data_IF_015298759540
#
_entry.id   IF_015298759540
#
_cell.length_a   1.000
_cell.length_b   1.000
_cell.length_c   1.000
_cell.angle_alpha   90.00
_cell.angle_beta   90.00
_cell.angle_gamma   90.00
#
_symmetry.space_group_name_H-M   'P 1'
#
loop_
_entity.id
_entity.type
_entity.pdbx_description
1 polymer ?
#
# COMPACT_ATOMS: atom_id res chain seq x y z
N UNK A 1 -7.52 -13.14 5.78
CA UNK A 1 -6.47 -13.24 6.51
C UNK A 1 -5.22 -12.21 6.49
N UNK A 2 -5.01 -11.28 8.01
CA UNK A 2 -4.77 -9.62 7.66
C UNK A 2 -3.62 -10.07 6.65
N UNK A 3 -3.07 -8.67 5.87
CA UNK A 3 -1.72 -8.71 5.15
C UNK A 3 -1.57 -7.35 5.77
N UNK A 4 -0.41 -7.16 6.63
CA UNK A 4 0.40 -6.09 7.03
C UNK A 4 1.02 -5.60 5.80
N UNK A 5 0.85 -4.07 6.16
CA UNK A 5 1.42 -3.26 4.64
C UNK A 5 2.51 -2.54 5.72
N UNK A 6 2.82 -1.97 6.34
CA UNK A 6 4.07 -1.95 6.85
C UNK A 6 3.61 -1.35 8.69
N UNK A 7 5.01 -1.45 9.26
CA UNK A 7 4.83 -1.23 10.87
C UNK A 7 6.00 0.13 11.04
N UNK A 8 5.16 1.06 11.88
CA UNK A 8 6.44 2.01 11.89
C UNK A 8 6.49 1.85 13.67
N UNK A 9 7.38 1.92 14.36
CA UNK A 9 7.87 1.66 15.48
C UNK A 9 8.24 2.85 16.12
N UNK A 10 7.89 4.14 17.19
CA UNK A 10 8.10 5.17 17.29
C UNK A 10 7.88 5.00 19.05
N UNK A 11 9.12 5.21 19.71
CA UNK A 11 9.20 5.13 20.75
C UNK A 11 8.69 3.52 21.40
N UNK A 12 7.77 3.66 22.69
CA UNK A 12 7.29 2.25 22.93
C UNK A 12 5.45 2.24 22.46
N UNK A 13 5.52 2.60 21.07
CA UNK A 13 4.22 2.60 20.08
C UNK A 13 4.31 1.71 18.94
N UNK A 14 3.87 1.17 18.61
CA UNK A 14 3.73 0.44 16.76
C UNK A 14 2.40 1.81 15.91
N UNK A 15 2.56 1.75 14.97
CA UNK A 15 1.84 2.26 14.30
C UNK A 15 1.69 1.25 12.76
N UNK A 16 0.52 1.21 12.51
CA UNK A 16 0.42 0.02 11.22
C UNK A 16 -0.93 0.25 10.16
N UNK A 17 -0.62 0.21 9.10
CA UNK A 17 -1.64 -0.15 7.88
C UNK A 17 -1.43 -1.85 7.77
N UNK A 18 -2.93 -2.40 8.02
CA UNK A 18 -3.19 -3.74 7.33
C UNK A 18 -4.60 -3.86 6.55
N UNK A 19 -4.03 -4.83 5.62
CA UNK A 19 -5.56 -4.85 5.01
C UNK A 19 -6.01 -6.00 5.31
N UNK A 20 -7.52 -5.51 5.42
CA UNK A 20 -8.72 -7.17 6.18
C UNK A 20 -9.88 -6.81 4.84
N UNK A 21 -10.90 -6.78 4.97
CA UNK A 21 -12.03 -6.15 4.15
C UNK A 21 -12.23 -4.75 3.92
N UNK A 22 -11.09 -4.21 4.66
CA UNK A 22 -11.06 -2.44 4.22
C UNK A 22 -9.24 -2.47 4.89
N UNK A 23 -8.60 -1.46 4.20
CA UNK A 23 -7.87 -0.89 4.79
C UNK A 23 -8.18 -0.32 6.47
N UNK A 24 -7.22 -0.72 7.85
CA UNK A 24 -7.26 -1.23 8.89
C UNK A 24 -5.95 -0.07 9.42
N UNK A 25 -6.03 0.79 10.00
CA UNK A 25 -4.95 1.36 11.06
C UNK A 25 -4.93 0.59 12.02
N UNK A 26 -3.64 0.43 12.65
CA UNK A 26 -3.44 -0.21 14.18
C UNK A 26 -1.99 1.06 15.15
N UNK A 27 -2.60 0.93 16.22
CA UNK A 27 -2.02 0.68 17.08
C UNK A 27 -1.50 0.53 18.39
N UNK A 28 -0.32 -0.07 18.69
CA UNK A 28 0.05 -0.68 20.06
C UNK A 28 1.21 -0.30 20.87
N UNK A 29 0.24 -0.21 21.89
CA UNK A 29 1.29 0.53 23.20
C UNK A 29 2.16 -0.58 24.12
N UNK A 30 3.49 -0.88 23.43
CA UNK A 30 4.46 -1.86 23.89
C UNK A 30 4.69 -1.74 25.18
N UNK A 31 4.92 -1.08 25.74
CA UNK A 31 4.24 -0.69 27.59
C UNK A 31 3.47 -1.38 28.30
N UNK A 32 2.24 -1.12 27.76
CA UNK A 32 1.13 -1.59 28.43
C UNK A 32 0.28 -2.74 27.68
N UNK A 33 0.80 -3.13 26.19
CA UNK A 33 0.03 -3.87 25.82
C UNK A 33 -1.38 -3.59 25.17
N UNK A 34 -1.71 -2.18 25.34
CA UNK A 34 -3.04 -1.38 24.58
C UNK A 34 -2.91 -1.17 23.55
N UNK A 35 -3.83 -1.51 22.55
CA UNK A 35 -4.14 -1.62 21.09
C UNK A 35 -5.06 -0.72 20.50
N UNK A 36 -5.05 -0.14 19.39
CA UNK A 36 -6.53 0.36 18.77
C UNK A 36 -6.08 0.18 17.52
N UNK A 37 -7.20 -0.34 16.98
CA UNK A 37 -7.62 -0.82 15.64
C UNK A 37 -8.95 -0.38 15.12
N UNK A 38 -9.03 0.31 13.81
CA UNK A 38 -10.00 1.37 13.20
C UNK A 38 -11.06 0.20 12.67
N UNK A 39 -10.74 -1.31 13.11
CA UNK A 39 -12.10 -2.16 12.52
C UNK A 39 -12.97 -2.42 13.49
N UNK A 40 -14.23 -2.67 13.51
CA UNK A 40 -15.23 -2.79 14.46
C UNK A 40 -14.83 -3.60 15.49
N UNK A 41 -13.73 -4.33 15.38
CA UNK A 41 -13.21 -4.96 17.08
C UNK A 41 -12.70 -3.68 17.86
N UNK A 42 -12.32 -3.04 17.44
CA UNK A 42 -11.64 -1.62 18.25
C UNK A 42 -10.26 -1.73 18.80
N UNK A 43 -9.17 -3.33 19.22
CA UNK A 43 -8.76 -3.25 19.41
C UNK A 43 -7.98 -4.93 19.71
N UNK A 44 -9.05 -5.52 20.26
CA UNK A 44 -8.70 -7.21 20.04
C UNK A 44 -9.07 -7.99 18.41
N UNK A 45 -8.13 -7.81 17.87
CA UNK A 45 -8.16 -8.14 16.98
C UNK A 45 -7.40 -9.08 15.79
N UNK A 46 -7.27 -9.81 14.84
CA UNK A 46 -5.72 -10.39 14.02
C UNK A 46 -5.36 -9.31 13.99
N UNK A 47 -5.78 -8.24 13.13
CA UNK A 47 -5.06 -7.33 12.61
C UNK A 47 -3.85 -6.58 13.63
N UNK A 48 -4.18 -7.01 14.83
CA UNK A 48 -3.57 -6.39 15.95
C UNK A 48 -1.97 -7.52 16.27
N UNK A 49 -2.92 -8.80 16.01
CA UNK A 49 -1.88 -9.90 16.47
C UNK A 49 -1.14 -10.17 15.21
N UNK A 50 -1.33 -9.58 13.84
CA UNK A 50 -0.96 -9.73 12.56
C UNK A 50 0.62 -8.87 12.79
N UNK A 51 0.26 -7.81 13.32
CA UNK A 51 1.21 -6.18 13.71
C UNK A 51 2.39 -6.44 14.01
N UNK A 52 1.60 -7.27 15.94
CA UNK A 52 2.74 -7.63 17.08
C UNK A 52 3.85 -8.91 16.51
N UNK A 53 3.21 -9.88 15.55
CA UNK A 53 4.09 -10.49 15.16
C UNK A 53 5.02 -9.83 13.93
N UNK A 54 4.37 -9.08 13.29
CA UNK A 54 5.45 -8.29 12.28
C UNK A 54 6.69 -7.55 12.56
N UNK A 55 6.27 -7.12 14.34
CA UNK A 55 7.54 -6.81 15.08
C UNK A 55 8.16 -7.26 15.37
N UNK A 56 7.19 -8.72 16.04
CA UNK A 56 8.36 -9.37 16.77
C UNK A 56 9.31 -10.41 16.13
N UNK A 57 9.08 -10.55 14.62
CA UNK A 57 9.92 -10.53 13.08
C UNK A 57 11.29 -9.50 13.39
N UNK A 58 11.19 -8.37 13.63
CA UNK A 58 12.14 -7.60 13.43
C UNK A 58 11.52 -6.56 11.81
N UNK A 59 10.06 -6.98 11.52
CA UNK A 59 9.83 -6.47 10.47
C UNK A 59 9.42 -4.81 9.84
N UNK A 60 10.12 -3.93 10.86
CA UNK A 60 9.75 -2.75 10.60
C UNK A 60 10.31 -1.88 10.60
N UNK A 61 10.13 -0.41 10.43
CA UNK A 61 10.93 0.82 10.86
C UNK A 61 10.92 1.71 12.02
N UNK A 62 12.28 1.96 12.08
CA UNK A 62 12.44 2.65 13.40
C UNK A 62 12.23 4.07 13.15
N UNK A 63 11.55 4.47 13.79
CA UNK A 63 11.39 5.96 13.51
C UNK A 63 12.04 7.14 15.12
N UNK A 64 12.62 6.25 15.75
CA UNK A 64 13.21 6.87 17.23
C UNK A 64 11.91 6.85 17.80
N UNK A 65 12.18 8.27 19.11
CA UNK A 65 10.85 8.39 20.43
C UNK A 65 9.94 8.95 20.07
N UNK A 66 9.64 10.09 18.65
CA UNK A 66 8.49 10.72 19.31
C UNK A 66 7.27 9.74 17.82
N UNK A 67 5.73 10.03 18.30
CA UNK A 67 4.85 9.53 17.60
C UNK A 67 4.71 10.67 16.81
N UNK A 68 4.51 9.68 15.04
CA UNK A 68 4.26 10.65 14.11
C UNK A 68 2.55 11.27 14.36
N UNK A 69 2.63 12.05 13.61
CA UNK A 69 0.57 12.99 13.72
C UNK A 69 0.05 12.28 12.78
N UNK A 70 1.26 11.76 11.50
CA UNK A 70 0.61 11.01 10.22
C UNK A 70 1.32 9.24 10.09
N UNK A 71 1.35 8.69 11.13
CA UNK A 71 1.84 7.48 10.25
C UNK A 71 2.27 6.92 9.46
N UNK A 72 1.36 7.05 8.43
CA UNK A 72 1.38 6.83 7.16
C UNK A 72 2.34 7.65 6.29
N UNK A 73 2.23 8.97 6.41
CA UNK A 73 3.24 9.49 5.93
C UNK A 73 5.03 9.21 6.10
N UNK A 74 4.94 9.08 7.50
CA UNK A 74 6.25 8.29 7.79
C UNK A 74 6.70 7.21 7.74
N UNK A 75 5.83 6.64 7.06
CA UNK A 75 6.15 5.20 6.69
C UNK A 75 6.10 5.05 5.30
N UNK A 76 5.86 5.78 4.22
CA UNK A 76 6.02 5.98 3.05
C UNK A 76 7.64 6.73 3.12
N UNK A 77 7.77 7.96 3.86
CA UNK A 77 9.52 8.10 3.51
C UNK A 77 10.36 7.23 4.30
N UNK A 78 10.33 5.87 4.93
CA UNK A 78 10.90 4.99 4.93
C UNK A 78 10.65 3.79 3.41
N UNK A 79 9.42 3.54 2.83
CA UNK A 79 9.26 2.63 2.14
C UNK A 79 9.86 3.57 0.51
N UNK A 80 9.82 5.07 0.68
CA UNK A 80 10.77 5.20 -0.76
C UNK A 80 12.17 5.10 -0.97
N UNK A 81 12.21 4.52 0.52
CA UNK A 81 14.48 4.29 0.23
C UNK A 81 14.59 2.85 0.33
N UNK A 82 13.39 2.39 0.39
CA UNK A 82 13.12 0.73 -0.04
C UNK A 82 12.32 0.38 -1.57
N UNK A 83 12.15 1.06 -3.18
CA UNK A 83 11.42 1.10 -3.39
C UNK A 83 10.61 -0.27 -4.06
N UNK A 84 11.51 -1.19 -4.00
CA UNK A 84 10.30 -2.76 -4.28
C UNK A 84 9.44 -3.28 -3.65
N UNK A 85 9.69 -2.72 -1.96
CA UNK A 85 9.34 -2.96 -1.36
C UNK A 85 8.13 -1.80 -1.07
N UNK A 86 7.87 -0.87 -1.33
CA UNK A 86 7.04 0.65 -2.07
C UNK A 86 5.76 -0.30 -3.02
N UNK A 87 6.49 -0.61 -3.89
CA UNK A 87 5.88 -1.02 -4.86
C UNK A 87 4.96 -2.42 -4.61
N UNK A 88 5.31 -3.18 -3.75
CA UNK A 88 4.60 -4.24 -3.28
C UNK A 88 3.56 -3.98 -2.45
N UNK A 89 3.93 -3.09 -1.37
CA UNK A 89 2.43 -2.42 -0.77
C UNK A 89 1.79 -1.73 -1.45
N UNK A 90 2.09 -1.05 -2.46
CA UNK A 90 0.97 0.17 -3.35
C UNK A 90 0.31 -0.65 -4.00
N UNK A 91 0.90 -2.33 -4.45
CA UNK A 91 -0.01 -3.00 -5.18
C UNK A 91 -1.22 -3.62 -4.32
N UNK A 92 -0.35 -4.47 -3.06
CA UNK A 92 -1.07 -4.92 -2.09
C UNK A 92 -2.52 -3.84 -2.06
N UNK A 93 -2.17 -2.49 -1.94
CA UNK A 93 -3.61 -1.76 -1.82
C UNK A 93 -4.37 -1.44 -2.89
N UNK A 94 -3.50 -1.48 -4.14
CA UNK A 94 -4.74 -0.87 -5.20
C UNK A 94 -5.34 -2.96 -5.64
N UNK A 95 -4.86 -3.50 -5.31
CA UNK A 95 -6.10 -4.72 -5.92
C UNK A 95 -6.99 -4.85 -3.96
N UNK A 96 -6.72 -4.50 -3.41
CA UNK A 96 -7.43 -3.93 -2.27
C UNK A 96 -8.74 -2.84 -2.85
N UNK A 97 -8.37 -1.65 -3.33
CA UNK A 97 -9.01 -0.83 -3.71
C UNK A 97 -10.01 -1.02 -4.63
N UNK A 98 -9.59 -1.78 -5.48
CA UNK A 98 -10.62 -2.32 -6.98
C UNK A 98 -11.89 -2.37 -6.89
N UNK A 99 -11.58 -3.27 -5.41
CA UNK A 99 -13.59 -4.04 -4.96
C UNK A 99 -14.21 -3.13 -4.26
N UNK A 100 -13.54 -1.71 -3.88
CA UNK A 100 -13.93 -1.05 -3.14
C UNK A 100 -13.89 0.53 -3.22
N UNK A 101 -13.73 0.84 -3.56
CA UNK A 101 -13.90 2.61 -4.10
C UNK A 101 -14.62 2.92 -5.19
N UNK A 102 -15.67 2.90 -4.71
CA UNK A 102 -16.83 3.60 -4.75
C UNK A 102 -16.52 4.69 -5.92
N UNK A 103 -15.72 5.64 -6.06
CA UNK A 103 -15.30 6.56 -6.68
C UNK A 103 -14.07 6.27 -7.75
N UNK A 104 -13.36 5.35 -7.53
CA UNK A 104 -12.41 5.05 -8.51
C UNK A 104 -11.18 6.21 -8.22
N UNK A 105 -11.26 6.65 -7.23
CA UNK A 105 -10.05 8.19 -6.92
C UNK A 105 -8.54 7.64 -6.45
N UNK A 106 -9.08 6.41 -5.45
CA UNK A 106 -7.71 5.91 -4.65
C UNK A 106 -7.06 4.98 -5.28
N UNK A 107 -8.21 4.21 -6.68
CA UNK A 107 -7.67 3.59 -7.36
C UNK A 107 -6.65 3.83 -8.29
N UNK A 108 -7.41 5.34 -8.95
CA UNK A 108 -6.32 5.52 -9.71
C UNK A 108 -5.30 5.84 -8.98
N UNK A 109 -5.04 6.86 -7.93
CA UNK A 109 -4.06 7.52 -7.38
C UNK A 109 -2.71 5.95 -6.89
N UNK A 110 -3.16 4.90 -6.50
CA UNK A 110 -2.96 4.08 -6.34
C UNK A 110 -1.84 3.43 -7.60
N UNK A 111 -2.42 3.62 -8.75
CA UNK A 111 -2.29 3.40 -9.74
C UNK A 111 -1.24 3.76 -11.10
N UNK A 112 -1.38 4.99 -10.48
CA UNK A 112 -0.32 6.41 -10.82
C UNK A 112 1.10 5.68 -9.97
N UNK A 113 0.69 5.84 -8.81
CA UNK A 113 1.90 5.58 -7.79
C UNK A 113 2.83 3.87 -8.11
N UNK A 114 2.15 3.20 -8.57
CA UNK A 114 2.44 1.44 -8.72
C UNK A 114 3.07 2.16 -10.55
N UNK A 115 2.47 2.39 -11.38
CA UNK A 115 3.29 2.82 -12.60
C UNK A 115 4.94 3.46 -12.32
N UNK A 116 4.34 4.54 -11.51
CA UNK A 116 5.84 5.10 -11.09
C UNK A 116 6.83 4.39 -10.72
N UNK A 117 6.75 3.49 -9.36
CA UNK A 117 7.44 2.41 -9.03
C UNK A 117 8.27 1.10 -9.71
N UNK A 118 7.09 1.08 -10.54
CA UNK A 118 7.43 -0.48 -11.81
C UNK A 118 8.55 0.21 -12.39
N UNK A 119 8.16 1.19 -13.22
CA UNK A 119 9.06 1.99 -13.65
C UNK A 119 10.78 2.20 -13.33
N UNK A 120 10.61 2.98 -11.84
CA UNK A 120 11.52 2.93 -10.93
C UNK A 120 12.67 1.67 -10.63
N UNK A 121 11.76 0.73 -10.31
CA UNK A 121 12.22 -1.08 -10.10
C UNK A 121 12.35 -1.38 -11.17
N UNK A 122 11.83 -1.32 -12.62
CA UNK A 122 12.37 -2.37 -13.78
C UNK A 122 11.63 -3.58 -13.60
N UNK A 123 10.69 -3.27 -12.36
CA UNK A 123 9.29 -4.60 -12.35
C UNK A 123 8.37 -5.06 -13.66
N UNK A 124 9.15 -5.54 -14.65
CA UNK A 124 7.90 -5.79 -15.39
C UNK A 124 7.18 -6.82 -15.56
N UNK A 125 7.70 -7.62 -14.54
CA UNK A 125 6.17 -8.76 -13.86
C UNK A 125 4.96 -8.33 -13.60
N UNK A 126 5.20 -6.95 -12.97
CA UNK A 126 4.05 -6.51 -12.81
C UNK A 126 3.42 -5.52 -13.71
N UNK A 127 3.97 -5.57 -15.23
CA UNK A 127 3.24 -5.03 -16.11
C UNK A 127 1.63 -5.32 -16.65
N UNK A 128 2.05 -6.58 -16.36
CA UNK A 128 0.35 -7.72 -16.68
C UNK A 128 -0.66 -7.56 -15.72
N UNK A 129 -0.59 -7.81 -14.62
CA UNK A 129 -1.64 -7.54 -13.12
C UNK A 129 -2.35 -5.87 -13.49
N UNK A 130 -0.99 -5.22 -13.69
CA UNK A 130 -1.25 -3.74 -13.99
C UNK A 130 -2.50 -3.27 -15.06
N UNK A 131 -2.08 -4.16 -16.17
CA UNK A 131 -3.05 -4.00 -17.18
C UNK A 131 -4.61 -4.82 -16.80
N UNK A 132 -4.77 -5.85 -16.35
CA UNK A 132 -5.92 -6.22 -15.37
C UNK A 132 -6.60 -5.58 -14.75
N UNK A 133 -6.16 -4.68 -13.46
CA UNK A 133 -5.99 -3.60 -12.95
C UNK A 133 -6.99 -2.66 -13.57
N UNK A 134 -6.61 -2.07 -14.46
CA UNK A 134 -6.87 -0.87 -15.67
C UNK A 134 -7.77 -1.47 -16.45
N UNK A 135 -8.28 -2.50 -16.43
CA UNK A 135 -9.50 -3.07 -17.41
C UNK A 135 -10.28 -3.20 -16.31
N UNK A 136 -10.14 -3.94 -15.37
CA UNK A 136 -10.91 -3.55 -14.03
C UNK A 136 -11.53 -2.41 -13.98
N UNK A 137 -11.24 -1.18 -13.50
CA UNK A 137 -10.94 0.01 -13.73
C UNK A 137 -12.12 0.84 -14.68
N UNK A 138 -11.55 0.54 -15.94
CA UNK A 138 -11.85 0.65 -17.33
C UNK A 138 -13.85 0.36 -17.13
N UNK A 139 -14.24 -1.32 -16.72
CA UNK A 139 -15.40 -1.55 -16.53
C UNK A 139 -16.06 -1.26 -15.99
N UNK A 140 -15.97 -0.30 -15.06
CA UNK A 140 -16.46 0.32 -13.75
C UNK A 140 -16.75 1.78 -14.07
N UNK A 141 -15.74 2.82 -14.86
CA UNK A 141 -15.43 4.36 -14.81
C UNK A 141 -15.24 4.56 -16.27
N UNK A 142 -15.91 3.35 -17.18
CA UNK A 142 -15.50 3.57 -18.57
C UNK A 142 -15.85 5.55 -19.37
N UNK A 143 -16.33 5.84 -18.78
CA UNK A 143 -17.25 7.18 -19.17
C UNK A 143 -16.05 8.13 -18.74
N UNK A 144 -15.50 7.90 -18.01
CA UNK A 144 -14.12 8.80 -17.33
C UNK A 144 -13.23 9.51 -17.89
N UNK A 145 -13.01 10.31 -18.34
CA UNK A 145 -11.50 10.87 -19.22
C UNK A 145 -10.35 10.31 -18.10
N UNK A 146 -10.40 10.21 -17.15
CA UNK A 146 -9.06 9.72 -16.56
C UNK A 146 -8.73 8.57 -16.79
N UNK A 147 -9.57 7.29 -17.15
CA UNK A 147 -9.41 5.87 -17.23
C UNK A 147 -8.53 6.19 -18.80
N UNK A 148 -9.08 6.74 -20.10
CA UNK A 148 -7.80 7.07 -21.09
C UNK A 148 -6.53 7.31 -20.58
N UNK A 149 -6.16 8.90 -19.59
CA UNK A 149 -5.08 9.21 -19.17
C UNK A 149 -4.71 8.10 -18.31
N UNK A 150 -4.86 7.28 -17.47
CA UNK A 150 -4.14 5.93 -16.90
C UNK A 150 -4.10 4.74 -17.94
N UNK A 151 -4.86 4.84 -19.16
CA UNK A 151 -4.49 3.43 -20.08
C UNK A 151 -3.02 4.34 -20.99
N UNK A 152 -3.24 5.80 -21.53
CA UNK A 152 -1.64 6.52 -22.00
C UNK A 152 -0.83 6.26 -21.20
N UNK A 153 -0.71 6.15 -19.95
CA UNK A 153 0.77 6.00 -18.90
C UNK A 153 0.79 4.84 -18.57
N UNK A 154 -0.04 3.90 -18.55
CA UNK A 154 0.48 2.29 -18.69
C UNK A 154 1.40 2.00 -19.65
N UNK A 155 0.73 2.08 -20.91
CA UNK A 155 1.36 1.91 -22.35
C UNK A 155 2.96 2.99 -22.46
N UNK A 156 3.03 4.21 -21.80
CA UNK A 156 3.94 4.61 -21.57
C UNK A 156 5.00 3.99 -21.04
N UNK A 157 4.93 3.32 -19.76
CA UNK A 157 5.44 2.72 -19.19
C UNK A 157 5.97 1.17 -19.66
N UNK A 158 4.92 0.51 -20.03
CA UNK A 158 5.00 -0.57 -20.90
C UNK A 158 5.65 -0.52 -22.44
N UNK A 159 6.24 0.72 -22.59
CA UNK A 159 7.17 0.65 -23.78
C UNK A 159 8.40 1.12 -23.35
N UNK A 160 8.59 1.90 -22.51
CA UNK A 160 9.90 2.65 -22.13
C UNK A 160 10.20 1.48 -21.63
N UNK A 161 9.69 0.19 -20.80
CA UNK A 161 10.58 -1.11 -20.71
C UNK A 161 10.58 -1.93 -21.51
N UNK A 162 9.85 -2.33 -22.75
CA UNK A 162 10.52 -2.90 -23.42
C UNK A 162 11.32 -2.27 -24.87
N UNK A 163 11.55 -1.36 -24.50
CA UNK A 163 12.63 -0.43 -25.44
C UNK A 163 14.04 -0.76 -25.15
N UNK A 164 14.03 -0.71 -23.68
CA UNK A 164 15.41 -1.16 -23.28
C UNK A 164 16.15 -2.29 -24.03
N UNK A 165 17.06 -2.65 -25.14
CA UNK A 165 17.89 -3.36 -25.51
C UNK A 165 18.94 -3.63 -24.45
N UNK A 166 19.50 -4.34 -24.11
CA UNK A 166 20.97 -5.26 -23.46
C UNK A 166 22.04 -4.58 -25.10
#
# INVERSE_FOLDING_TARGET
MARVLWVVKAGDRLYSKVLGEYPYYVEVDLSTGESLCTCPLGGNCPHVSAVVETYEKGLYFDAGSEGPLNPESLAWAYLSEVPRLALEVTLAELFNSLRRDESGSETAMLFLRALRLVRETKAEEYLHPLGEALDELSAVFHDYPLVSRLREAYEGVKNALQKEPL
#
